data_IF_755084817769
#
_entry.id   IF_755084817769
#
_cell.length_a   1.000
_cell.length_b   1.000
_cell.length_c   1.000
_cell.angle_alpha   90.00
_cell.angle_beta   90.00
_cell.angle_gamma   90.00
#
_symmetry.space_group_name_H-M   'P 1'
#
loop_
_entity.id
_entity.type
_entity.pdbx_description
1 polymer ?
#
# COMPACT_ATOMS: atom_id res chain seq x y z
N UNK A 1 10.79 1.57 1.10
CA UNK A 1 10.51 1.66 -0.03
C UNK A 1 10.35 0.13 -0.75
N UNK A 2 8.95 -0.32 -0.72
CA UNK A 2 9.06 -1.83 -1.06
C UNK A 2 9.30 -1.89 -2.72
N UNK A 3 9.64 -2.38 -3.39
CA UNK A 3 9.67 -2.28 -4.75
C UNK A 3 9.04 -4.00 -5.08
N UNK A 4 8.36 -3.92 -5.54
CA UNK A 4 7.37 -5.08 -5.75
C UNK A 4 8.16 -5.34 -6.60
N UNK A 5 8.91 -6.01 -6.93
CA UNK A 5 9.25 -5.91 -8.04
C UNK A 5 8.21 -7.32 -8.47
N UNK A 6 8.09 -7.46 -8.80
CA UNK A 6 7.40 -7.89 -9.48
C UNK A 6 8.80 -8.88 -10.11
N UNK A 7 8.51 -9.62 -10.03
CA UNK A 7 10.04 -10.22 -10.32
C UNK A 7 9.69 -10.73 -11.43
N UNK A 8 8.92 -10.76 -12.19
CA UNK A 8 8.79 -11.89 -12.70
C UNK A 8 9.91 -12.87 -13.14
N UNK A 9 9.91 -13.42 -12.72
CA UNK A 9 11.01 -14.41 -12.53
C UNK A 9 11.23 -15.11 -13.59
N UNK A 10 11.89 -14.50 -14.27
CA UNK A 10 12.40 -15.43 -15.22
C UNK A 10 13.63 -16.09 -14.15
N UNK A 11 13.68 -17.27 -14.79
CA UNK A 11 14.37 -17.70 -14.49
C UNK A 11 16.01 -17.42 -13.24
N UNK A 12 16.26 -16.61 -13.34
CA UNK A 12 17.74 -16.26 -12.06
C UNK A 12 17.44 -15.09 -11.92
N UNK A 13 16.52 -14.80 -11.35
CA UNK A 13 16.43 -14.23 -10.57
C UNK A 13 17.25 -13.52 -10.15
N UNK A 14 18.16 -13.33 -10.13
CA UNK A 14 19.14 -12.65 -9.03
C UNK A 14 18.57 -11.67 -8.62
N UNK A 15 17.80 -11.87 -7.82
CA UNK A 15 17.71 -10.58 -7.10
C UNK A 15 18.55 -9.37 -6.79
N UNK A 16 18.63 -8.80 -7.29
CA UNK A 16 19.49 -8.21 -6.35
C UNK A 16 18.72 -7.51 -5.69
N UNK A 17 18.59 -7.02 -4.90
CA UNK A 17 18.20 -6.59 -4.29
C UNK A 17 18.92 -5.58 -4.16
N UNK A 18 18.77 -5.20 -4.48
CA UNK A 18 19.28 -3.87 -4.38
C UNK A 18 18.20 -3.03 -4.48
N UNK A 19 18.59 -1.92 -2.92
CA UNK A 19 17.31 -0.80 -3.46
C UNK A 19 17.83 0.48 -4.21
N UNK A 20 16.80 0.39 -4.91
CA UNK A 20 16.79 1.12 -5.86
C UNK A 20 16.26 2.60 -6.44
N UNK A 21 17.09 3.23 -5.37
CA UNK A 21 16.97 5.08 -5.10
C UNK A 21 18.23 5.50 -4.73
N UNK A 22 19.13 4.87 -4.99
CA UNK A 22 20.37 5.96 -5.05
C UNK A 22 20.74 6.49 -3.74
N UNK A 23 20.22 6.13 -2.64
CA UNK A 23 20.43 6.98 -1.48
C UNK A 23 21.29 5.91 -0.43
N UNK A 24 21.79 4.58 -0.97
CA UNK A 24 22.80 3.81 -0.29
C UNK A 24 21.86 3.04 1.21
N UNK A 25 20.97 2.64 1.56
CA UNK A 25 20.04 2.23 1.96
C UNK A 25 20.72 1.09 2.32
N UNK A 26 21.13 -0.12 3.50
CA UNK A 26 21.99 -0.72 3.97
C UNK A 26 20.36 -1.45 4.72
N UNK A 27 20.84 -2.68 4.63
CA UNK A 27 19.72 -3.62 5.33
C UNK A 27 20.61 -4.95 5.96
N UNK A 28 20.05 -5.45 6.86
CA UNK A 28 20.64 -6.45 7.44
C UNK A 28 19.56 -7.82 7.52
N UNK A 29 18.21 -7.57 6.60
CA UNK A 29 17.75 -9.11 6.60
C UNK A 29 16.87 -8.61 5.62
N UNK A 30 16.59 -9.85 4.50
CA UNK A 30 15.44 -10.20 3.72
C UNK A 30 14.96 -10.72 3.94
N UNK A 31 13.20 -10.24 3.90
CA UNK A 31 12.14 -11.47 3.79
C UNK A 31 11.40 -11.54 2.68
N UNK A 32 11.86 -12.67 2.05
CA UNK A 32 11.11 -12.85 0.47
C UNK A 32 9.53 -14.02 0.80
N UNK A 33 9.18 -13.40 -0.35
CA UNK A 33 7.77 -13.86 0.02
C UNK A 33 6.88 -14.61 -1.74
N UNK A 34 6.96 -16.38 -1.34
CA UNK A 34 6.98 -17.38 -2.42
C UNK A 34 5.73 -17.80 -2.38
N UNK A 35 4.97 -18.46 -3.63
CA UNK A 35 4.46 -19.38 -3.77
C UNK A 35 4.81 -20.74 -3.18
N UNK A 36 4.26 -21.38 -2.23
CA UNK A 36 4.65 -22.94 -1.77
C UNK A 36 5.70 -23.64 -2.80
N UNK A 37 4.94 -23.67 -3.98
CA UNK A 37 5.13 -24.91 -5.14
C UNK A 37 6.84 -24.16 -5.66
N UNK A 38 6.87 -22.99 -5.23
CA UNK A 38 7.86 -21.95 -5.88
C UNK A 38 9.59 -22.67 -5.51
N UNK A 39 10.57 -23.00 -6.37
CA UNK A 39 11.48 -22.98 -5.68
C UNK A 39 12.42 -21.99 -5.02
N UNK A 40 12.88 -22.49 -3.61
CA UNK A 40 13.74 -21.47 -2.95
C UNK A 40 14.77 -20.94 -3.15
N UNK A 41 15.00 -19.30 -2.93
CA UNK A 41 15.97 -18.88 -3.21
C UNK A 41 17.22 -18.55 -2.15
N UNK A 42 18.08 -18.85 -2.97
CA UNK A 42 19.85 -19.27 -1.94
C UNK A 42 20.82 -17.98 -1.77
N UNK A 43 21.37 -17.88 -1.25
CA UNK A 43 22.44 -16.39 -1.04
C UNK A 43 23.56 -17.12 -1.88
N UNK A 44 23.95 -16.20 -2.91
CA UNK A 44 24.93 -16.01 -4.03
C UNK A 44 26.66 -16.22 -3.12
N UNK A 45 27.43 -17.04 -3.91
CA UNK A 45 28.89 -17.18 -2.35
C UNK A 45 28.81 -17.80 -1.68
N UNK A 46 29.43 -18.30 -1.15
CA UNK A 46 30.18 -19.33 0.62
C UNK A 46 29.73 -18.64 1.61
N UNK A 47 29.51 -17.47 1.55
CA UNK A 47 29.11 -17.00 3.06
C UNK A 47 27.73 -17.54 3.94
N UNK A 48 28.19 -18.94 4.34
CA UNK A 48 28.05 -19.73 5.39
C UNK A 48 27.12 -18.67 6.66
N UNK A 49 27.39 -17.63 6.78
CA UNK A 49 27.35 -16.71 7.88
C UNK A 49 26.04 -16.22 7.51
N UNK A 50 24.96 -16.58 6.50
CA UNK A 50 23.95 -15.89 6.09
C UNK A 50 22.76 -17.04 6.56
N UNK A 51 22.06 -16.73 7.51
CA UNK A 51 21.13 -17.27 7.86
C UNK A 51 20.14 -17.21 7.08
N UNK A 52 20.02 -18.78 7.02
CA UNK A 52 18.04 -18.57 6.19
C UNK A 52 17.24 -19.16 6.86
N UNK A 53 16.56 -19.11 6.72
CA UNK A 53 14.88 -19.98 7.34
C UNK A 53 13.84 -19.79 6.53
N UNK A 54 13.22 -21.07 6.66
CA UNK A 54 12.53 -21.25 5.65
C UNK A 54 10.71 -21.67 6.07
N UNK A 55 9.98 -20.50 6.03
CA UNK A 55 8.69 -21.00 6.90
C UNK A 55 7.30 -21.00 6.22
N UNK A 56 6.27 -21.83 6.63
CA UNK A 56 4.90 -21.38 6.00
C UNK A 56 4.53 -19.90 6.51
N UNK A 57 3.63 -18.77 5.55
CA UNK A 57 3.04 -17.69 5.88
C UNK A 57 1.52 -18.53 7.39
N UNK A 58 1.91 -17.95 8.44
CA UNK A 58 1.09 -18.38 9.74
C UNK A 58 -0.38 -18.16 9.25
N UNK A 59 -1.00 -17.22 8.36
CA UNK A 59 -2.62 -17.12 7.67
C UNK A 59 -2.72 -16.89 6.41
N UNK A 60 -1.67 -17.19 5.16
CA UNK A 60 -1.91 -17.13 4.35
C UNK A 60 -1.39 -18.65 3.65
N UNK A 61 -2.58 -19.60 3.68
CA UNK A 61 -2.19 -21.23 2.57
C UNK A 61 -1.41 -20.74 1.50
N UNK A 62 -0.33 -21.76 1.65
CA UNK A 62 0.34 -21.85 0.18
C UNK A 62 1.57 -21.10 -0.13
N UNK A 63 1.74 -19.81 0.85
CA UNK A 63 2.84 -19.31 0.60
C UNK A 63 3.75 -19.46 1.08
N UNK A 64 4.97 -19.04 1.67
CA UNK A 64 6.10 -19.81 1.90
C UNK A 64 6.89 -18.43 2.14
N UNK A 65 7.45 -17.94 3.46
CA UNK A 65 8.37 -16.81 3.95
C UNK A 65 9.83 -17.44 3.92
N UNK A 66 10.77 -16.82 2.85
CA UNK A 66 12.24 -17.00 2.99
C UNK A 66 12.42 -15.75 4.04
N UNK A 67 13.30 -15.99 4.88
CA UNK A 67 14.22 -14.81 5.51
C UNK A 67 15.75 -15.18 5.63
N UNK A 68 16.04 -14.04 5.35
CA UNK A 68 17.78 -14.23 5.12
C UNK A 68 18.18 -12.78 5.85
N UNK A 69 19.23 -13.46 7.38
CA UNK A 69 19.94 -12.45 7.90
C UNK A 69 21.23 -12.51 7.54
N UNK A 70 21.56 -11.22 7.61
CA UNK A 70 22.96 -11.50 7.28
C UNK A 70 23.81 -10.64 8.52
N UNK A 71 25.58 -11.30 8.55
CA UNK A 71 25.64 -11.27 9.31
C UNK A 71 26.45 -9.59 10.11
N UNK A 72 26.53 -8.79 8.84
CA UNK A 72 26.51 -7.22 8.50
C UNK A 72 25.34 -6.72 7.71
N UNK A 73 25.26 -5.60 8.13
CA UNK A 73 24.59 -4.61 7.11
C UNK A 73 25.68 -4.90 5.64
N UNK A 74 24.23 -4.48 4.45
CA UNK A 74 25.34 -4.55 3.13
C UNK A 74 24.18 -3.67 2.76
N UNK A 75 24.89 -3.21 1.36
CA UNK A 75 23.75 -2.23 0.27
C UNK A 75 23.28 -3.68 -0.40
N UNK A 76 23.80 -4.56 -0.75
CA UNK A 76 23.37 -5.57 -1.74
C UNK A 76 23.58 -6.87 -1.40
N UNK A 77 22.38 -8.24 -1.88
CA UNK A 77 22.50 -9.46 -1.65
C UNK A 77 22.18 -9.70 -3.08
N UNK A 78 22.76 -10.70 -3.23
CA UNK A 78 22.30 -11.99 -4.46
C UNK A 78 21.75 -12.98 -4.35
N UNK A 79 20.54 -13.50 -4.73
CA UNK A 79 20.08 -14.94 -4.56
C UNK A 79 19.70 -15.67 -5.82
N UNK A 80 19.65 -16.64 -5.79
CA UNK A 80 19.72 -17.44 -6.99
C UNK A 80 18.82 -18.74 -6.66
N UNK A 81 17.98 -19.69 -7.39
CA UNK A 81 17.26 -20.32 -7.25
C UNK A 81 18.01 -21.60 -7.47
N UNK A 82 17.43 -22.13 -6.59
CA UNK A 82 18.23 -23.67 -6.48
C UNK A 82 17.26 -24.70 -6.76
N UNK A 83 17.69 -25.66 -7.78
CA UNK A 83 16.72 -26.75 -8.06
C UNK A 83 17.57 -28.05 -7.57
N UNK A 84 16.93 -28.93 -6.94
CA UNK A 84 17.39 -30.17 -6.25
C UNK A 84 17.25 -31.41 -7.11
N UNK A 85 18.34 -31.99 -7.30
CA UNK A 85 18.12 -33.26 -7.80
C UNK A 85 18.41 -32.95 -9.79
N UNK A 86 18.17 -33.84 -10.52
CA UNK A 86 18.77 -33.85 -12.21
C UNK A 86 17.43 -33.02 -12.44
N UNK A 87 17.70 -32.00 -13.41
CA UNK A 87 16.45 -31.29 -13.88
C UNK A 87 16.76 -32.28 -15.38
N UNK A 88 15.38 -32.22 -15.82
CA UNK A 88 14.78 -32.56 -17.31
C UNK A 88 14.31 -31.26 -17.95
N UNK A 89 14.45 -31.59 -19.39
CA UNK A 89 13.55 -30.74 -20.04
C UNK A 89 11.79 -30.57 -19.71
N UNK A 90 11.52 -31.71 -19.50
CA UNK A 90 10.07 -31.64 -19.26
C UNK A 90 9.90 -31.13 -17.32
N UNK A 91 10.66 -31.48 -16.53
CA UNK A 91 10.42 -31.10 -15.30
C UNK A 91 10.81 -29.42 -15.36
N UNK A 92 12.05 -29.17 -15.90
CA UNK A 92 11.85 -26.94 -16.26
C UNK A 92 11.28 -26.85 -16.62
N UNK A 93 10.24 -27.36 -17.84
CA UNK A 93 9.29 -27.29 -18.21
C UNK A 93 7.57 -26.84 -17.42
N UNK A 94 7.74 -27.83 -16.40
CA UNK A 94 7.13 -27.85 -15.24
C UNK A 94 6.82 -26.25 -14.26
N UNK A 95 8.07 -26.06 -14.25
CA UNK A 95 8.43 -25.03 -12.78
C UNK A 95 7.93 -23.88 -13.38
N UNK A 96 6.93 -23.31 -12.31
CA UNK A 96 6.43 -22.60 -12.15
C UNK A 96 7.20 -21.54 -11.34
N UNK A 97 7.63 -20.37 -11.26
CA UNK A 97 8.24 -19.94 -10.08
C UNK A 97 7.23 -18.53 -9.52
N UNK A 98 6.82 -18.76 -8.78
CA UNK A 98 5.80 -17.48 -8.32
C UNK A 98 6.47 -16.59 -7.14
N UNK A 99 7.20 -15.62 -7.07
CA UNK A 99 7.64 -14.52 -6.01
C UNK A 99 6.89 -13.51 -6.32
N UNK A 100 6.27 -13.72 -5.10
CA UNK A 100 5.49 -12.11 -4.80
C UNK A 100 5.72 -10.72 -4.59
N UNK A 101 7.14 -10.82 -3.91
CA UNK A 101 7.86 -9.57 -3.67
C UNK A 101 8.92 -10.05 -2.18
N UNK A 102 9.50 -8.99 -1.75
CA UNK A 102 10.46 -9.13 -0.52
C UNK A 102 10.19 -7.74 0.33
N UNK A 103 10.80 -7.97 1.34
CA UNK A 103 10.56 -6.86 2.47
C UNK A 103 12.17 -6.76 2.65
N UNK A 104 13.17 -5.33 2.94
CA UNK A 104 14.13 -5.29 3.23
C UNK A 104 14.17 -4.83 4.59
N UNK A 105 14.86 -4.97 5.49
CA UNK A 105 14.98 -4.03 6.88
C UNK A 105 16.55 -4.04 7.79
N UNK A 106 16.63 -3.13 8.25
CA UNK A 106 17.89 -2.81 8.73
C UNK A 106 18.45 -3.16 10.21
N UNK A 107 16.95 -3.62 11.21
CA UNK A 107 16.92 -4.13 12.27
C UNK A 107 16.90 -2.56 13.12
N UNK A 108 16.85 -1.49 12.89
CA UNK A 108 16.75 -0.39 13.50
C UNK A 108 15.48 0.00 13.96
N UNK A 109 15.60 0.66 15.08
CA UNK A 109 13.26 1.01 15.95
C UNK A 109 13.47 1.92 14.25
N UNK A 110 11.66 2.05 14.26
CA UNK A 110 11.72 3.03 13.03
C UNK A 110 10.19 2.59 12.44
N UNK A 111 9.92 3.24 11.52
CA UNK A 111 8.40 2.78 10.60
C UNK A 111 9.20 2.34 9.37
N UNK A 112 8.09 1.35 9.05
CA UNK A 112 8.72 0.85 7.70
C UNK A 112 7.22 0.67 7.03
N UNK A 113 7.14 1.68 5.63
CA UNK A 113 6.54 2.37 4.89
C UNK A 113 6.21 1.66 3.92
N UNK A 114 4.89 1.07 3.61
CA UNK A 114 3.90 0.56 2.29
C UNK A 114 3.67 1.29 1.85
N UNK A 115 3.95 1.45 0.35
CA UNK A 115 2.47 2.05 0.00
C UNK A 115 2.24 1.11 -1.06
N UNK A 116 0.84 0.90 -1.16
CA UNK A 116 0.08 0.22 -2.30
C UNK A 116 -0.62 0.76 -3.03
N UNK A 117 -0.43 1.29 -4.15
CA UNK A 117 -1.53 1.80 -4.67
C UNK A 117 -2.12 1.35 -6.02
N UNK A 118 -2.67 1.49 -6.60
CA UNK A 118 -3.17 1.15 -8.47
C UNK A 118 -4.12 2.29 -8.51
N UNK A 119 -3.74 2.79 -9.94
CA UNK A 119 -4.13 4.12 -10.79
C UNK A 119 -5.73 3.93 -11.01
N UNK A 120 -6.75 4.19 -10.63
CA UNK A 120 -7.98 3.96 -11.07
C UNK A 120 -9.00 3.20 -9.84
N UNK A 121 -7.96 3.06 -8.52
CA UNK A 121 -8.53 1.75 -7.45
C UNK A 121 -10.11 2.37 -6.72
N UNK A 122 -10.74 1.47 -6.19
CA UNK A 122 -12.25 1.45 -5.43
C UNK A 122 -12.02 0.48 -4.47
N UNK A 123 -12.43 0.99 -3.64
CA UNK A 123 -12.83 0.06 -2.42
C UNK A 123 -13.19 -1.45 -3.02
N UNK A 124 -14.45 -1.62 -4.20
CA UNK A 124 -13.83 -2.82 -4.35
C UNK A 124 -13.09 -3.61 -4.71
N UNK A 125 -12.14 -2.80 -5.70
CA UNK A 125 -10.75 -3.43 -6.49
C UNK A 125 -9.66 -4.08 -4.62
N UNK A 126 -10.17 -4.11 -3.81
CA UNK A 126 -9.56 -4.41 -2.67
C UNK A 126 -10.02 -5.18 -1.85
N UNK A 127 -11.91 -4.97 -2.05
CA UNK A 127 -12.69 -6.17 -1.12
C UNK A 127 -12.64 -7.69 -1.64
N UNK A 128 -11.25 -8.23 -1.53
CA UNK A 128 -10.94 -9.54 -2.14
C UNK A 128 -10.04 -9.99 -0.55
N UNK A 129 -10.85 -11.56 -0.31
CA UNK A 129 -10.02 -12.24 0.62
C UNK A 129 -8.82 -12.51 0.49
N UNK A 130 -8.50 -12.67 -0.94
CA UNK A 130 -7.09 -13.35 -0.86
C UNK A 130 -6.09 -12.32 -0.96
N UNK A 131 -6.65 -10.73 -1.35
CA UNK A 131 -5.70 -9.82 -1.35
C UNK A 131 -5.22 -9.28 -0.23
N UNK A 132 -6.46 -9.34 1.04
CA UNK A 132 -6.58 -9.01 2.24
C UNK A 132 -5.48 -9.88 2.80
N UNK A 133 -5.30 -11.37 2.98
CA UNK A 133 -5.38 -12.38 3.29
C UNK A 133 -3.37 -12.42 2.93
N UNK A 134 -3.01 -11.57 1.49
CA UNK A 134 -1.68 -11.43 1.45
C UNK A 134 -1.14 -10.09 2.01
N UNK A 135 -1.87 -9.13 2.53
CA UNK A 135 -1.64 -8.00 2.85
C UNK A 135 -1.73 -8.44 4.40
N UNK A 136 -2.04 -9.29 4.96
CA UNK A 136 -1.35 -9.68 6.35
C UNK A 136 0.44 -10.52 6.52
N UNK A 137 0.42 -10.92 5.68
CA UNK A 137 1.83 -11.16 5.54
C UNK A 137 2.98 -10.25 5.57
N UNK A 138 2.66 -8.81 5.62
CA UNK A 138 2.85 -7.47 5.81
C UNK A 138 3.03 -6.98 7.46
N UNK A 139 2.20 -7.57 7.84
CA UNK A 139 1.67 -7.93 9.42
C UNK A 139 1.94 -6.25 10.21
N UNK A 140 0.89 -5.01 8.86
CA UNK A 140 0.87 -3.81 9.12
C UNK A 140 0.12 -3.63 10.55
N UNK A 141 1.22 -3.06 11.57
CA UNK A 141 0.83 -2.08 13.14
C UNK A 141 -0.48 -0.87 12.37
N UNK A 142 -0.42 -0.23 11.15
CA UNK A 142 -1.50 0.73 11.02
C UNK A 142 -1.55 0.36 9.18
N UNK A 143 -3.03 0.53 8.94
CA UNK A 143 -3.21 0.52 7.68
C UNK A 143 -4.31 2.13 7.51
N UNK A 144 -3.79 3.06 6.57
CA UNK A 144 -4.26 3.61 5.93
C UNK A 144 -4.86 3.59 4.56
N UNK A 145 -6.53 4.08 4.89
CA UNK A 145 -7.07 3.76 3.34
C UNK A 145 -7.13 5.34 3.11
N UNK A 146 -6.90 5.74 1.48
CA UNK A 146 -7.32 6.58 1.00
C UNK A 146 -7.91 6.17 -0.37
N UNK A 147 -9.14 6.03 -0.26
CA UNK A 147 -9.59 5.23 -1.46
C UNK A 147 -11.07 6.99 -1.25
N UNK A 148 -12.13 6.47 -2.40
CA UNK A 148 -13.07 7.14 -2.33
C UNK A 148 -13.37 8.10 -3.55
N UNK A 149 -12.48 8.66 -3.74
CA UNK A 149 -12.21 9.58 -5.41
C UNK A 149 -12.94 8.62 -6.65
N UNK A 150 -12.42 7.44 -6.87
CA UNK A 150 -12.66 6.99 -8.31
C UNK A 150 -14.06 6.81 -8.56
N UNK A 151 -14.64 6.29 -7.17
CA UNK A 151 -16.00 5.97 -7.00
C UNK A 151 -16.77 7.17 -7.05
N UNK A 152 -16.02 8.55 -6.80
CA UNK A 152 -17.63 9.74 -6.97
C UNK A 152 -17.57 9.72 -8.40
N UNK A 153 -17.12 9.53 -9.30
CA UNK A 153 -16.82 9.84 -10.86
C UNK A 153 -17.94 9.07 -11.64
N UNK A 154 -18.57 7.88 -10.60
CA UNK A 154 -19.36 7.34 -11.24
C UNK A 154 -20.93 7.87 -11.52
N UNK A 155 -21.41 7.52 -12.94
CA UNK A 155 -22.08 8.69 -13.05
C UNK A 155 -23.65 8.62 -12.51
N UNK A 156 -24.03 7.37 -11.91
CA UNK A 156 -24.65 7.34 -10.70
C UNK A 156 -24.31 7.08 -9.61
N UNK A 157 -23.10 7.71 -9.04
CA UNK A 157 -23.04 7.81 -7.66
C UNK A 157 -24.13 7.60 -6.32
N UNK A 158 -24.21 6.90 -5.74
CA UNK A 158 -24.88 6.59 -4.75
C UNK A 158 -24.17 5.86 -3.30
N UNK A 159 -24.37 7.34 -2.37
CA UNK A 159 -23.68 7.00 -1.00
C UNK A 159 -23.79 5.90 -0.42
N UNK A 160 -25.15 5.36 -0.41
CA UNK A 160 -25.28 4.08 0.18
C UNK A 160 -24.46 2.85 -0.57
N UNK A 161 -24.71 2.94 -1.80
CA UNK A 161 -23.77 2.02 -2.26
C UNK A 161 -22.41 2.01 -2.29
N UNK A 162 -21.94 3.02 -1.94
CA UNK A 162 -20.40 3.33 -2.17
C UNK A 162 -20.28 3.01 -0.29
N UNK A 163 -21.28 3.51 0.77
CA UNK A 163 -20.98 2.58 1.94
C UNK A 163 -20.99 1.39 2.30
N UNK A 164 -21.63 0.57 1.31
CA UNK A 164 -21.68 -0.93 1.51
C UNK A 164 -20.30 -1.45 0.94
N UNK A 165 -19.90 -0.56 -0.04
CA UNK A 165 -18.07 -1.25 -0.58
C UNK A 165 -17.24 -1.00 0.85
N UNK A 166 -17.13 0.34 1.33
CA UNK A 166 -16.58 0.51 2.43
C UNK A 166 -16.54 -0.08 3.24
N UNK A 167 -17.95 -0.65 3.82
CA UNK A 167 -18.39 -1.53 5.00
C UNK A 167 -17.71 -3.01 4.89
N UNK A 168 -18.06 -3.62 3.51
CA UNK A 168 -17.44 -5.40 3.26
C UNK A 168 -15.68 -5.02 3.16
N UNK A 169 -15.04 -4.12 2.58
CA UNK A 169 -13.62 -3.79 2.71
C UNK A 169 -13.82 -3.54 4.72
N UNK A 170 -13.78 -2.99 5.50
CA UNK A 170 -13.28 -2.51 6.52
C UNK A 170 -14.06 -3.87 7.63
N UNK A 171 -15.01 -5.14 7.03
CA UNK A 171 -15.05 -5.86 7.87
C UNK A 171 -14.40 -6.89 7.33
N UNK A 172 -13.77 -7.24 5.80
CA UNK A 172 -12.92 -8.39 5.82
C UNK A 172 -11.64 -8.15 6.19
N UNK A 173 -10.83 -6.54 6.24
CA UNK A 173 -9.59 -6.22 7.18
C UNK A 173 -9.93 -6.48 8.28
N UNK A 174 -10.89 -6.28 9.36
CA UNK A 174 -11.08 -6.50 10.60
C UNK A 174 -10.56 -8.11 11.18
N UNK A 175 -11.43 -9.12 10.15
CA UNK A 175 -11.52 -10.10 10.05
C UNK A 175 -9.99 -11.06 9.90
N UNK A 176 -9.06 -10.48 8.85
CA UNK A 176 -7.83 -10.99 8.70
C UNK A 176 -6.74 -10.19 9.31
N UNK A 177 -6.62 -8.99 9.62
CA UNK A 177 -5.75 -8.46 10.32
C UNK A 177 -7.20 -7.40 11.77
N UNK A 178 -6.93 -8.57 12.67
CA UNK A 178 -7.54 -7.83 13.87
C UNK A 178 -7.11 -7.15 14.82
N UNK A 179 -5.79 -7.03 14.86
CA UNK A 179 -4.59 -6.39 15.48
C UNK A 179 -4.19 -5.11 14.75
N UNK A 180 -4.63 -4.71 13.44
CA UNK A 180 -3.98 -3.54 12.75
C UNK A 180 -5.25 -2.11 12.81
N UNK A 181 -4.73 -1.02 13.32
CA UNK A 181 -5.16 -0.25 13.69
C UNK A 181 -5.61 0.65 12.57
N UNK A 182 -7.05 0.65 11.89
CA UNK A 182 -7.38 1.09 10.77
C UNK A 182 -8.08 2.79 10.23
N UNK A 183 -7.45 3.29 9.54
CA UNK A 183 -7.80 4.56 9.44
C UNK A 183 -8.40 4.63 8.02
N UNK A 184 -9.33 5.38 7.93
CA UNK A 184 -10.01 5.70 6.75
C UNK A 184 -10.04 7.12 6.34
N UNK A 185 -9.06 7.54 5.19
CA UNK A 185 -9.09 8.82 4.72
C UNK A 185 -10.56 9.35 3.71
N UNK A 186 -10.94 10.68 3.93
CA UNK A 186 -11.72 10.77 2.97
C UNK A 186 -11.37 12.05 1.90
N UNK A 187 -11.67 11.63 0.43
CA UNK A 187 -10.95 11.69 -1.15
C UNK A 187 -10.85 13.63 -0.41
N UNK A 188 -10.16 14.24 -1.18
CA UNK A 188 -9.69 15.80 -1.32
C UNK A 188 -10.85 15.87 -2.50
N UNK A 189 -10.89 17.34 -2.26
CA UNK A 189 -11.88 17.93 -3.31
C UNK A 189 -11.65 17.72 -4.79
N UNK A 190 -12.32 17.45 -6.02
CA UNK A 190 -11.66 16.91 -7.12
C UNK A 190 -13.04 18.09 -7.89
N UNK A 191 -12.29 18.05 -9.37
CA UNK A 191 -13.55 18.53 -10.33
C UNK A 191 -13.79 17.65 -11.61
N UNK A 192 -15.01 17.79 -12.09
CA UNK A 192 -15.08 17.01 -13.46
C UNK A 192 -14.71 17.79 -14.67
N UNK A 193 -14.37 17.15 -15.59
CA UNK A 193 -14.10 17.60 -17.36
C UNK A 193 -15.75 17.53 -17.70
N UNK A 194 -15.60 18.61 -18.33
CA UNK A 194 -17.01 18.87 -18.61
C UNK A 194 -16.32 19.35 -19.93
N UNK A 195 -17.46 18.63 -21.43
CA UNK A 195 -17.55 18.61 -22.31
C UNK A 195 -18.50 19.91 -23.19
N UNK A 196 -17.65 21.47 -23.18
CA UNK A 196 -18.68 22.51 -23.74
C UNK A 196 -19.08 22.55 -24.63
N UNK A 197 -19.71 23.33 -25.17
CA UNK A 197 -20.06 23.98 -26.20
C UNK A 197 -18.81 23.60 -27.46
N UNK A 198 -18.48 23.54 -28.63
CA UNK A 198 -17.90 23.31 -29.82
C UNK A 198 -16.46 23.39 -28.96
N UNK A 199 -16.58 21.93 -28.29
CA UNK A 199 -15.45 21.05 -27.91
C UNK A 199 -14.63 21.92 -27.16
N UNK A 200 -14.54 22.85 -26.31
CA UNK A 200 -14.13 23.56 -25.43
C UNK A 200 -14.53 22.85 -24.00
N UNK A 201 -12.64 22.42 -23.29
CA UNK A 201 -12.47 21.57 -21.76
C UNK A 201 -13.06 22.40 -21.10
N UNK A 202 -14.17 22.78 -19.60
CA UNK A 202 -14.06 23.05 -19.16
C UNK A 202 -14.82 22.12 -17.44
N UNK A 203 -14.25 22.93 -16.72
CA UNK A 203 -14.10 21.89 -15.22
C UNK A 203 -15.39 22.19 -13.91
N UNK A 204 -16.13 21.00 -13.78
CA UNK A 204 -17.25 21.37 -12.46
C UNK A 204 -17.07 21.09 -10.95
N UNK A 205 -17.30 21.55 -10.36
CA UNK A 205 -16.94 20.92 -9.27
C UNK A 205 -17.15 19.45 -9.00
N UNK A 206 -16.99 18.10 -8.51
CA UNK A 206 -17.35 17.02 -8.02
C UNK A 206 -17.90 16.81 -6.99
N UNK A 207 -19.13 17.20 -6.52
CA UNK A 207 -20.25 17.27 -5.03
C UNK A 207 -20.19 15.56 -4.80
N UNK A 208 -20.06 14.81 -5.58
CA UNK A 208 -20.17 13.38 -4.79
C UNK A 208 -18.86 13.18 -4.42
N UNK A 209 -18.17 13.62 -4.24
CA UNK A 209 -17.20 13.85 -3.17
C UNK A 209 -17.16 14.47 -2.06
N UNK A 210 -17.78 15.50 -1.61
CA UNK A 210 -18.41 16.22 -0.69
C UNK A 210 -19.79 14.94 0.39
N UNK A 211 -19.95 14.06 -0.54
CA UNK A 211 -21.29 13.05 -0.13
C UNK A 211 -20.25 11.95 0.27
N UNK A 212 -19.44 11.46 -0.25
CA UNK A 212 -18.31 10.65 -0.08
C UNK A 212 -17.33 10.84 1.42
N UNK A 213 -17.19 11.80 1.26
CA UNK A 213 -16.26 12.97 2.88
C UNK A 213 -17.48 12.54 3.63
N UNK A 214 -18.36 12.97 3.25
CA UNK A 214 -19.32 13.15 4.96
C UNK A 214 -19.98 11.40 5.51
N UNK A 215 -19.84 11.05 4.36
CA UNK A 215 -20.37 9.02 4.67
C UNK A 215 -18.63 8.41 5.11
N UNK A 216 -17.85 9.08 4.73
CA UNK A 216 -16.57 8.26 4.95
C UNK A 216 -16.95 8.59 6.83
N UNK A 217 -16.93 9.64 7.28
CA UNK A 217 -16.65 10.46 8.48
C UNK A 217 -17.91 9.37 9.62
N UNK A 218 -19.01 9.58 9.00
CA UNK A 218 -20.31 9.54 9.30
C UNK A 218 -20.21 7.47 10.31
N UNK A 219 -19.76 6.90 8.95
CA UNK A 219 -19.05 5.67 8.96
C UNK A 219 -18.39 5.24 9.92
N UNK A 220 -17.21 5.96 9.73
CA UNK A 220 -15.84 5.59 10.73
C UNK A 220 -16.52 5.83 12.51
N UNK A 221 -17.09 7.23 12.45
CA UNK A 221 -17.97 7.43 13.84
C UNK A 221 -18.67 6.25 14.51
N UNK A 222 -19.38 5.95 13.30
CA UNK A 222 -20.39 4.67 14.19
C UNK A 222 -19.59 3.77 14.32
N UNK A 223 -18.65 3.11 12.94
CA UNK A 223 -17.93 2.02 13.48
C UNK A 223 -17.02 1.39 14.53
N UNK A 224 -16.57 2.56 14.83
CA UNK A 224 -15.66 3.10 15.94
C UNK A 224 -14.06 2.80 14.85
N UNK A 225 -14.05 3.16 13.55
CA UNK A 225 -13.20 3.51 12.67
C UNK A 225 -12.34 4.62 12.67
N UNK A 226 -11.11 4.50 13.60
CA UNK A 226 -10.40 5.82 13.40
C UNK A 226 -10.41 6.59 11.45
N UNK A 227 -10.86 8.32 11.56
CA UNK A 227 -10.69 8.57 10.29
C UNK A 227 -9.51 9.80 10.35
N UNK A 228 -8.96 10.20 8.98
CA UNK A 228 -8.57 11.28 8.54
C UNK A 228 -9.14 12.21 7.83
N UNK A 229 -9.73 13.26 8.11
CA UNK A 229 -10.43 14.25 7.38
C UNK A 229 -9.95 14.95 6.21
N UNK A 230 -9.08 14.32 5.23
CA UNK A 230 -8.27 15.03 4.48
C UNK A 230 -9.24 16.10 3.70
N UNK A 231 -10.44 15.75 3.15
CA UNK A 231 -11.53 16.82 2.95
C UNK A 231 -11.37 18.27 3.62
N UNK A 232 -11.94 17.98 4.58
CA UNK A 232 -11.60 19.12 5.64
C UNK A 232 -10.35 19.31 5.38
N UNK A 233 -8.77 19.11 5.98
CA UNK A 233 -7.82 19.45 6.29
C UNK A 233 -7.22 19.69 4.72
N UNK A 234 -7.48 19.81 3.83
CA UNK A 234 -7.22 20.44 2.56
C UNK A 234 -8.27 21.71 2.22
N UNK A 235 -9.28 22.25 3.05
CA UNK A 235 -9.55 22.90 2.30
C UNK A 235 -11.18 22.89 1.88
N UNK A 236 -11.72 21.68 2.08
CA UNK A 236 -13.11 21.02 1.67
C UNK A 236 -13.67 22.10 0.24
N UNK A 237 -14.75 22.35 0.42
CA UNK A 237 -15.22 22.89 -0.93
C UNK A 237 -14.59 24.00 -1.44
N UNK A 238 -14.57 24.15 -2.80
CA UNK A 238 -13.97 25.14 -3.49
C UNK A 238 -12.43 24.98 -3.39
N UNK A 239 -11.65 24.34 -2.58
CA UNK A 239 -10.36 23.90 -2.09
C UNK A 239 -9.63 23.88 -3.22
N UNK A 240 -9.85 23.38 -4.62
CA UNK A 240 -9.21 22.46 -5.79
C UNK A 240 -8.56 24.01 -6.48
N UNK A 241 -9.65 25.32 -6.48
CA UNK A 241 -8.85 26.01 -7.06
C UNK A 241 -7.47 26.50 -6.25
N UNK A 242 -7.59 27.23 -5.42
CA UNK A 242 -6.42 27.49 -4.25
C UNK A 242 -5.47 26.16 -4.64
N UNK A 243 -5.36 24.83 -4.48
CA UNK A 243 -4.29 24.04 -4.88
C UNK A 243 -3.96 24.12 -6.04
N UNK A 244 -4.52 24.46 -7.06
CA UNK A 244 -4.24 24.62 -8.24
C UNK A 244 -3.35 26.01 -8.23
N UNK A 245 -3.86 27.24 -8.03
CA UNK A 245 -3.34 28.40 -8.14
C UNK A 245 -1.92 28.60 -7.31
N UNK A 246 -1.77 27.34 -6.26
CA UNK A 246 -0.44 27.49 -5.16
C UNK A 246 0.34 26.36 -6.34
N UNK A 247 0.01 25.68 -7.31
CA UNK A 247 0.94 24.89 -8.10
C UNK A 247 0.77 23.67 -7.19
N UNK A 248 0.15 23.08 -6.56
CA UNK A 248 0.21 21.80 -5.56
C UNK A 248 -0.38 20.52 -6.76
N UNK A 249 -1.95 20.81 -7.37
CA UNK A 249 -2.66 20.34 -7.94
C UNK A 249 -2.67 20.55 -9.61
N UNK A 250 -2.72 18.95 -10.09
CA UNK A 250 -2.37 18.98 -12.06
C UNK A 250 -3.72 19.66 -12.79
N UNK A 251 -3.63 20.08 -13.68
CA UNK A 251 -4.10 20.85 -14.72
C UNK A 251 -5.54 19.96 -14.82
N UNK A 252 -5.61 18.42 -14.47
CA UNK A 252 -6.85 17.91 -14.57
C UNK A 252 -7.73 18.21 -13.57
N UNK A 253 -7.29 19.01 -12.15
CA UNK A 253 -7.83 19.34 -11.17
C UNK A 253 -8.30 17.48 -10.15
N UNK A 254 -7.86 16.81 -10.72
CA UNK A 254 -7.90 15.74 -9.93
C UNK A 254 -6.83 14.91 -9.28
N UNK A 255 -5.33 15.02 -9.92
CA UNK A 255 -3.95 14.42 -9.29
C UNK A 255 -3.08 15.52 -8.94
N UNK A 256 -2.75 15.46 -7.50
CA UNK A 256 -1.83 16.39 -6.98
C UNK A 256 -0.52 15.74 -7.44
N UNK A 257 0.36 16.97 -7.36
CA UNK A 257 1.97 17.12 -7.83
C UNK A 257 2.46 16.53 -6.83
N UNK A 258 3.97 16.48 -7.26
CA UNK A 258 5.06 15.94 -6.15
C UNK A 258 4.53 17.10 -4.84
N UNK A 259 4.52 18.41 -4.92
CA UNK A 259 4.41 19.13 -4.16
C UNK A 259 3.03 18.83 -3.26
N UNK A 260 1.87 19.06 -3.63
CA UNK A 260 0.95 18.70 -3.26
C UNK A 260 0.47 17.49 -2.28
N UNK A 261 1.05 16.48 -2.77
CA UNK A 261 1.38 15.27 -2.26
C UNK A 261 2.10 14.92 -0.85
N UNK A 262 3.07 15.92 -0.64
CA UNK A 262 3.81 16.34 0.30
C UNK A 262 3.25 17.22 1.50
N UNK A 263 2.70 17.99 1.03
CA UNK A 263 1.92 19.10 1.29
C UNK A 263 0.32 17.87 2.35
N UNK A 264 -0.35 17.18 1.81
CA UNK A 264 -0.94 15.92 2.29
C UNK A 264 -0.46 15.07 3.20
N UNK A 265 1.06 14.26 3.12
CA UNK A 265 1.51 13.50 4.15
C UNK A 265 2.09 14.57 5.29
N UNK A 266 2.47 15.97 4.94
CA UNK A 266 2.46 16.70 6.20
C UNK A 266 1.33 16.68 7.16
N UNK A 267 0.18 16.99 6.62
CA UNK A 267 -1.31 16.59 7.01
C UNK A 267 -1.39 15.46 7.80
N UNK A 268 -1.19 14.70 7.20
CA UNK A 268 -1.10 13.39 7.84
C UNK A 268 -0.47 13.01 8.77
N UNK A 269 0.43 13.30 8.75
CA UNK A 269 1.81 13.61 10.08
C UNK A 269 0.96 14.31 11.13
N UNK A 270 0.98 14.97 11.12
CA UNK A 270 0.48 16.52 11.80
C UNK A 270 -0.81 15.86 12.81
N UNK A 271 -1.49 15.25 12.05
CA UNK A 271 -2.73 14.60 12.42
C UNK A 271 -2.45 13.85 13.23
N UNK A 272 -1.23 12.04 13.13
CA UNK A 272 -1.05 11.32 13.45
C UNK A 272 -0.45 11.27 14.95
N UNK A 273 0.39 12.75 14.97
CA UNK A 273 1.51 13.07 15.87
C UNK A 273 0.63 13.38 17.26
N UNK A 274 -0.89 14.36 16.62
CA UNK A 274 -1.74 15.08 17.67
C UNK A 274 -2.66 13.60 18.60
N UNK A 275 -2.95 13.07 17.76
CA UNK A 275 -3.96 11.90 18.43
C UNK A 275 -2.96 10.69 19.15
N UNK A 276 -1.12 10.67 18.57
CA UNK A 276 -0.63 9.98 19.69
C UNK A 276 -0.12 10.74 20.93
N UNK A 277 0.01 12.11 21.22
CA UNK A 277 0.22 13.68 22.16
C UNK A 277 -1.36 13.07 22.98
N UNK A 278 -2.48 13.07 22.22
CA UNK A 278 -3.65 13.20 22.99
C UNK A 278 -4.35 11.89 23.54
N UNK A 279 -3.68 10.70 23.24
CA UNK A 279 -3.50 9.64 23.38
C UNK A 279 -2.31 9.65 25.21
N UNK A 280 -1.49 10.10 25.21
CA UNK A 280 -0.51 9.82 25.86
C UNK A 280 -0.83 11.04 26.88
N UNK A 281 -1.79 11.83 26.87
CA UNK A 281 -2.35 12.70 27.74
C UNK A 281 -3.37 12.03 28.59
N UNK A 282 -4.12 11.22 27.96
CA UNK A 282 -5.12 10.31 28.34
C UNK A 282 -4.68 9.74 29.44
N UNK A 283 -3.38 8.60 28.96
CA UNK A 283 -2.85 7.73 29.42
C UNK A 283 -1.67 8.41 31.03
N UNK A 284 -1.63 9.08 30.91
CA UNK A 284 -0.77 9.67 31.83
C UNK A 284 -1.43 10.39 33.08
N UNK A 285 -2.75 10.02 32.99
CA UNK A 285 -3.92 10.31 34.00
C UNK A 285 -3.94 8.90 35.17
#
# INVERSE_FOLDING_TARGET
MCXXXXXXXXXXXXXXXXPNNGAGYEFNQVILYRNEGTLPMLPVGEDERVETVWAKAPYSPGVMVDTFKLPTKSGELQLYTAAQGRLTPASLSSIRNCYYGFVLTNGQPGILYHSIGQNGAMFVNYTNEEYIRQLSLLDPSLLIVTLGTNETFGANFSTSEFLLQVDRFVRLVKAYLPFTALVLSTPAESYRSVRGRRGKRSYKRNENIDLAARAIKEYAWREGVACFDLYGMTGGANSCEQWLTSDHLGRDRIHFNVAGYQEQGKLLYKALLRSELDYRKRMSL
#
